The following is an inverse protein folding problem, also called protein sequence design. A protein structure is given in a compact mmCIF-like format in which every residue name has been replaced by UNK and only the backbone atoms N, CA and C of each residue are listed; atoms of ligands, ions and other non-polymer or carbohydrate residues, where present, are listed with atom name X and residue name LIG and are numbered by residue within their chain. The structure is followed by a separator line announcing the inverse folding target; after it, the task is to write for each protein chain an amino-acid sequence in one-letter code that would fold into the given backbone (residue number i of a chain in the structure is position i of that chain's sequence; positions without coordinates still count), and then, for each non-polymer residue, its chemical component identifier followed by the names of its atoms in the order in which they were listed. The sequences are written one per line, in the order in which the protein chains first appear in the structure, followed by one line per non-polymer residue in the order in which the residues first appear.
data_IF_469720943160
#
_entry.id   IF_469720943160
#
_cell.length_a   1.000
_cell.length_b   1.000
_cell.length_c   1.000
_cell.angle_alpha   90.00
_cell.angle_beta   90.00
_cell.angle_gamma   90.00
#
_symmetry.space_group_name_H-M   'P 1'
#
loop_
_entity.id
_entity.type
_entity.pdbx_description
1 polymer ?
#
# COMPACT_ATOMS: atom_id res chain seq x y z
N UNK A 1 -7.50 7.99 -15.95
CA UNK A 1 -9.23 7.44 -15.94
C UNK A 1 -9.38 6.22 -16.29
N UNK A 2 -8.54 5.78 -17.37
CA UNK A 2 -9.29 4.23 -17.39
C UNK A 2 -8.43 3.08 -16.80
N UNK A 3 -7.01 3.44 -16.36
CA UNK A 3 -6.39 2.62 -15.47
C UNK A 3 -6.92 2.55 -13.90
N UNK A 4 -7.67 3.56 -13.82
CA UNK A 4 -8.21 4.05 -12.38
C UNK A 4 -9.71 2.81 -12.40
N UNK A 5 -10.41 2.98 -13.07
CA UNK A 5 -11.97 2.74 -13.09
C UNK A 5 -12.83 2.42 -14.53
N UNK A 6 -11.78 2.08 -15.79
CA UNK A 6 -12.70 1.27 -16.97
C UNK A 6 -13.61 0.47 -16.20
N UNK A 7 -14.98 0.09 -16.82
CA UNK A 7 -15.83 -0.60 -16.50
C UNK A 7 -15.04 -1.94 -17.06
N UNK A 8 -15.23 -2.70 -15.71
CA UNK A 8 -14.84 -4.09 -16.13
C UNK A 8 -16.21 -5.30 -16.30
N UNK A 9 -15.93 -6.53 -16.93
CA UNK A 9 -16.98 -7.63 -17.06
C UNK A 9 -18.33 -7.19 -18.23
N UNK A 10 -17.40 -5.99 -19.11
CA UNK A 10 -18.37 -5.65 -20.06
C UNK A 10 -18.55 -6.01 -21.73
N UNK A 11 -17.65 -6.82 -21.37
CA UNK A 11 -16.83 -8.10 -22.95
C UNK A 11 -16.22 -6.38 -23.66
N UNK A 12 -15.95 -5.33 -23.23
CA UNK A 12 -15.56 -4.53 -23.74
C UNK A 12 -14.21 -4.28 -23.70
N UNK A 13 -12.96 -3.63 -24.61
CA UNK A 13 -11.65 -3.13 -24.69
C UNK A 13 -10.53 -3.80 -22.86
N UNK A 14 -10.25 -2.62 -22.26
CA UNK A 14 -9.95 -2.62 -20.80
C UNK A 14 -10.85 -3.01 -19.22
N UNK A 15 -10.22 -3.17 -18.23
CA UNK A 15 -10.72 -2.58 -16.87
C UNK A 15 -9.61 -2.28 -16.28
N UNK A 16 -10.21 -1.19 -15.24
CA UNK A 16 -9.75 -0.82 -14.69
C UNK A 16 -9.20 -1.33 -12.97
N UNK A 17 -8.35 -0.78 -12.33
CA UNK A 17 -8.20 -1.28 -10.88
C UNK A 17 -9.39 -1.61 -9.91
N UNK A 18 -10.55 -0.52 -9.88
CA UNK A 18 -11.48 0.01 -9.40
C UNK A 18 -12.80 -0.43 -10.65
N UNK A 19 -13.34 -1.22 -10.69
CA UNK A 19 -14.74 -1.38 -11.53
C UNK A 19 -15.68 -0.47 -11.37
N UNK A 20 -15.78 -0.13 -10.05
CA UNK A 20 -17.34 0.88 -9.43
C UNK A 20 -16.79 1.77 -9.11
N UNK A 21 -16.05 2.74 -9.34
CA UNK A 21 -15.44 4.41 -9.40
C UNK A 21 -16.14 4.91 -9.71
N UNK A 22 -16.41 6.72 -9.51
CA UNK A 22 -16.82 7.80 -9.90
C UNK A 22 -15.55 8.36 -10.25
N UNK A 23 -14.91 8.89 -11.43
CA UNK A 23 -14.36 9.62 -11.86
C UNK A 23 -14.43 11.52 -11.36
N UNK A 24 -13.72 12.05 -10.97
CA UNK A 24 -14.05 13.81 -11.13
C UNK A 24 -12.81 14.18 -12.41
N UNK A 25 -12.91 14.15 -13.15
CA UNK A 25 -11.93 15.28 -14.50
C UNK A 25 -11.75 16.12 -13.80
N UNK A 26 -10.22 16.86 -13.74
CA UNK A 26 -9.78 18.19 -13.14
C UNK A 26 -8.85 18.46 -14.38
N UNK A 27 -9.55 19.38 -15.32
CA UNK A 27 -8.75 19.70 -16.56
C UNK A 27 -7.96 20.96 -16.40
N UNK A 28 -6.64 20.89 -15.96
CA UNK A 28 -5.89 22.60 -15.80
C UNK A 28 -4.37 21.78 -16.90
N UNK A 29 -4.17 20.85 -17.02
CA UNK A 29 -3.58 20.84 -18.25
C UNK A 29 -3.68 20.87 -19.77
N UNK A 30 -3.15 21.78 -20.52
CA UNK A 30 -3.25 22.20 -21.95
C UNK A 30 -3.02 21.03 -22.61
N UNK A 31 -3.14 20.86 -24.08
CA UNK A 31 -2.93 19.86 -24.91
C UNK A 31 -1.92 19.37 -25.27
N UNK A 32 -0.74 20.36 -25.31
CA UNK A 32 1.03 19.84 -24.93
C UNK A 32 1.64 18.95 -23.70
N UNK A 33 0.05 19.15 -22.85
CA UNK A 33 0.40 18.49 -21.82
C UNK A 33 1.20 19.55 -20.30
N UNK A 34 1.44 20.55 -20.70
CA UNK A 34 2.07 21.64 -19.84
C UNK A 34 0.39 22.26 -18.91
N UNK A 35 0.53 22.75 -17.94
CA UNK A 35 -0.86 23.28 -16.64
C UNK A 35 0.72 24.52 -16.17
N UNK A 36 -0.06 25.79 -15.21
CA UNK A 36 0.32 26.47 -14.47
C UNK A 36 -0.37 26.15 -12.68
N UNK A 37 1.06 26.14 -11.63
CA UNK A 37 0.40 26.31 -10.73
C UNK A 37 -0.65 26.66 -9.70
N UNK A 38 -1.18 27.79 -10.40
CA UNK A 38 -2.17 28.04 -9.84
C UNK A 38 -3.49 27.44 -10.33
N UNK A 39 -3.84 26.90 -11.51
CA UNK A 39 -4.90 26.25 -11.90
C UNK A 39 -4.76 24.63 -11.37
N UNK A 40 -3.45 24.03 -11.06
CA UNK A 40 -3.67 23.01 -9.85
C UNK A 40 -4.12 23.25 -8.54
N UNK A 41 -3.84 24.37 -8.42
CA UNK A 41 -4.12 24.37 -6.88
C UNK A 41 -5.49 24.39 -6.71
N UNK A 42 -6.34 25.24 -8.13
CA UNK A 42 -7.83 25.24 -8.40
C UNK A 42 -8.58 23.65 -8.52
N UNK A 43 -7.70 23.45 -9.09
CA UNK A 43 -7.95 21.73 -8.89
C UNK A 43 -7.98 20.83 -7.84
N UNK A 44 -6.83 21.22 -7.01
CA UNK A 44 -6.98 20.70 -5.43
C UNK A 44 -7.70 21.03 -4.58
N UNK A 45 -8.65 22.54 -4.68
CA UNK A 45 -9.21 22.63 -4.03
C UNK A 45 -10.48 21.91 -4.23
N UNK A 46 -11.32 22.39 -5.25
CA UNK A 46 -12.25 21.76 -6.20
C UNK A 46 -12.47 20.51 -5.85
N UNK A 47 -11.55 19.13 -6.00
CA UNK A 47 -11.43 18.10 -5.75
C UNK A 47 -11.77 18.08 -4.01
N UNK A 48 -11.28 18.82 -3.15
CA UNK A 48 -11.76 18.82 -1.94
C UNK A 48 -13.24 19.40 -1.71
N UNK A 49 -13.37 20.53 -1.98
CA UNK A 49 -14.90 20.83 -1.46
C UNK A 49 -15.60 19.67 -2.61
N UNK A 50 -15.43 18.91 -3.61
CA UNK A 50 -16.30 18.20 -4.33
C UNK A 50 -16.93 16.74 -3.52
N UNK A 51 -15.84 16.79 -2.31
CA UNK A 51 -15.91 15.57 -1.65
C UNK A 51 -14.89 14.39 -2.41
N UNK A 52 -13.68 14.49 -3.14
CA UNK A 52 -13.25 13.37 -3.42
C UNK A 52 -12.05 12.47 -2.51
N UNK A 53 -12.60 11.20 -2.65
CA UNK A 53 -11.61 10.29 -1.72
C UNK A 53 -10.02 10.22 -1.76
N UNK A 54 -9.75 10.32 -3.35
CA UNK A 54 -8.50 10.00 -3.31
C UNK A 54 -8.57 11.25 -4.51
N UNK A 55 -6.85 12.06 -4.75
CA UNK A 55 -6.78 12.62 -5.65
C UNK A 55 -5.54 12.01 -6.84
N UNK A 56 -5.38 11.47 -7.64
CA UNK A 56 -4.64 11.49 -8.49
C UNK A 56 -4.06 12.25 -9.26
N UNK A 57 -2.65 12.30 -9.18
CA UNK A 57 -1.51 13.32 -9.93
C UNK A 57 -0.48 12.61 -10.80
N UNK A 58 -0.78 12.80 -12.05
CA UNK A 58 -0.03 11.92 -13.08
C UNK A 58 0.83 13.50 -13.58
N UNK A 59 1.54 14.12 -12.74
CA UNK A 59 2.07 15.73 -13.19
C UNK A 59 3.09 15.87 -12.09
N UNK A 60 4.03 16.63 -12.21
CA UNK A 60 5.08 17.12 -11.46
C UNK A 60 6.42 18.25 -12.30
N UNK A 61 7.07 18.45 -11.48
CA UNK A 61 8.17 19.39 -11.68
C UNK A 61 9.50 19.52 -10.80
N UNK A 62 10.16 20.22 -10.54
CA UNK A 62 11.48 20.30 -9.78
C UNK A 62 11.17 21.76 -8.97
N UNK A 63 9.80 22.52 -9.10
CA UNK A 63 9.48 24.11 -8.77
C UNK A 63 9.05 23.60 -7.52
N UNK A 64 9.08 24.30 -6.46
CA UNK A 64 8.43 23.66 -4.60
C UNK A 64 7.40 25.11 -4.96
N UNK A 65 6.23 24.61 -4.50
CA UNK A 65 5.02 25.89 -3.74
C UNK A 65 4.36 25.67 -2.77
N UNK A 66 4.21 26.70 -2.36
CA UNK A 66 4.20 26.54 -0.62
C UNK A 66 2.70 26.05 -0.73
N UNK A 67 2.17 27.29 -1.78
CA UNK A 67 0.59 27.09 -1.58
C UNK A 67 0.07 25.77 -2.03
N UNK A 68 0.73 25.07 -3.04
CA UNK A 68 0.37 23.98 -3.27
C UNK A 68 0.98 23.08 -2.58
N UNK A 69 1.44 22.77 -1.59
CA UNK A 69 2.02 21.88 -0.54
C UNK A 69 0.56 22.19 0.79
N UNK A 70 0.45 23.51 0.68
CA UNK A 70 -0.95 23.66 1.76
C UNK A 70 -2.32 23.47 1.42
N UNK A 71 -2.36 23.30 0.04
CA UNK A 71 -3.53 23.05 -0.55
C UNK A 71 -3.65 21.40 -0.66
N UNK A 72 -3.14 21.00 -0.75
CA UNK A 72 -2.92 19.54 -1.00
C UNK A 72 -3.11 18.71 1.07
N UNK A 73 -2.38 19.90 1.66
CA UNK A 73 -2.60 19.41 3.37
C UNK A 73 -3.95 19.64 3.37
N UNK A 74 -4.60 20.78 2.90
CA UNK A 74 -5.88 21.05 3.54
C UNK A 74 -6.85 19.72 3.31
N UNK A 75 -6.37 19.35 2.10
CA UNK A 75 -7.02 18.35 1.43
C UNK A 75 -8.11 17.15 2.51
N UNK A 76 -7.06 16.27 3.40
CA UNK A 76 -6.85 15.45 3.93
C UNK A 76 -7.44 14.29 3.91
N UNK A 77 -6.83 13.63 2.56
CA UNK A 77 -6.91 12.70 1.41
C UNK A 77 -6.07 11.95 1.27
N UNK A 78 -6.23 11.25 0.57
CA UNK A 78 -4.91 10.18 0.15
C UNK A 78 -4.59 11.09 -1.19
N UNK A 79 -3.14 11.18 -1.50
CA UNK A 79 -3.08 12.29 -2.77
C UNK A 79 -1.68 11.13 -3.54
N UNK A 80 -1.97 10.53 -4.16
CA UNK A 80 -1.26 9.71 -5.46
C UNK A 80 -0.46 10.38 -6.40
N UNK A 81 0.98 10.19 -6.20
CA UNK A 81 1.63 11.11 -7.05
C UNK A 81 2.77 10.97 -7.93
N UNK A 82 2.94 11.01 -9.32
CA UNK A 82 3.62 10.16 -9.79
C UNK A 82 4.95 10.86 -9.76
N UNK A 83 6.07 9.12 -9.20
CA UNK A 83 7.77 9.90 -9.03
C UNK A 83 8.55 11.22 -9.81
N UNK A 84 7.77 11.59 -11.45
CA UNK A 84 8.39 11.49 -12.31
C UNK A 84 9.38 10.86 -13.03
N UNK A 85 9.95 11.10 -14.41
CA UNK A 85 10.44 10.20 -15.57
C UNK A 85 11.49 10.77 -16.34
N UNK A 86 12.38 11.12 -15.34
CA UNK A 86 14.18 11.80 -15.47
C UNK A 86 15.23 10.82 -15.10
N UNK A 87 14.75 9.64 -14.57
CA UNK A 87 15.75 8.45 -14.31
C UNK A 87 16.45 8.77 -12.61
N UNK A 88 16.28 9.79 -12.39
CA UNK A 88 17.03 10.23 -10.99
C UNK A 88 16.42 10.10 -9.75
N UNK A 89 17.47 10.14 -8.70
CA UNK A 89 16.98 9.92 -7.66
C UNK A 89 16.41 11.35 -6.89
N UNK A 90 15.04 10.79 -6.23
CA UNK A 90 14.17 12.13 -5.63
C UNK A 90 14.57 12.80 -4.40
N UNK A 91 15.68 11.62 -3.79
CA UNK A 91 16.51 12.19 -3.04
C UNK A 91 17.73 13.08 -2.93
N UNK A 92 17.75 13.25 -4.30
CA UNK A 92 19.03 14.38 -4.57
C UNK A 92 18.11 15.39 -5.19
N UNK A 93 17.23 15.10 -6.22
CA UNK A 93 16.43 15.55 -7.10
C UNK A 93 15.31 16.07 -7.01
N UNK A 94 14.63 16.60 -5.55
CA UNK A 94 13.06 16.40 -5.64
C UNK A 94 12.30 16.75 -6.50
N UNK A 95 11.40 16.10 -6.54
CA UNK A 95 10.16 16.27 -7.29
C UNK A 95 8.58 16.55 -6.49
N UNK A 96 8.04 17.84 -7.50
CA UNK A 96 6.67 17.87 -6.39
C UNK A 96 5.81 17.97 -7.29
N UNK A 97 4.51 17.71 -7.06
CA UNK A 97 4.26 17.01 -5.56
C UNK A 97 4.54 15.88 -4.88
N UNK A 98 5.19 14.92 -5.48
CA UNK A 98 5.63 13.56 -5.04
C UNK A 98 6.34 13.46 -3.75
N UNK A 99 7.14 14.90 -3.58
CA UNK A 99 8.11 14.96 -2.66
C UNK A 99 8.19 15.90 -1.72
N UNK A 100 6.71 16.45 -1.33
CA UNK A 100 5.91 17.02 -0.42
C UNK A 100 6.32 16.06 0.93
N UNK A 101 6.74 16.44 2.13
CA UNK A 101 6.76 15.35 3.18
C UNK A 101 5.17 15.63 4.28
N UNK A 102 4.25 15.08 3.84
CA UNK A 102 2.77 14.81 4.07
C UNK A 102 2.37 13.30 3.85
N UNK A 103 1.86 12.85 5.45
CA UNK A 103 1.92 11.78 5.47
C UNK A 103 0.59 11.06 4.65
N UNK A 104 0.09 11.81 4.08
CA UNK A 104 -1.00 11.73 3.27
C UNK A 104 -0.79 11.72 1.48
N UNK A 105 0.68 11.52 1.33
CA UNK A 105 0.87 11.63 -0.13
C UNK A 105 1.52 10.44 -0.11
N UNK A 106 1.24 9.63 -1.61
CA UNK A 106 2.41 8.43 -1.54
C UNK A 106 2.16 8.54 -3.43
N UNK A 107 3.84 8.16 -3.13
CA UNK A 107 4.90 8.82 -4.01
C UNK A 107 5.06 7.27 -5.04
N UNK A 108 4.76 7.51 -6.14
CA UNK A 108 4.62 5.75 -6.86
C UNK A 108 5.81 6.27 -8.11
N UNK A 109 7.15 4.64 -7.92
CA UNK A 109 7.53 4.63 -8.68
C UNK A 109 7.11 3.62 -10.34
N UNK A 110 7.42 3.94 -11.79
CA UNK A 110 6.97 2.80 -12.17
C UNK A 110 7.82 1.39 -12.54
N UNK A 111 7.28 0.13 -12.32
CA UNK A 111 7.43 -0.82 -12.53
C UNK A 111 7.39 -1.77 -14.11
N UNK A 112 8.01 -2.52 -14.64
CA UNK A 112 8.04 -2.97 -15.97
C UNK A 112 7.38 -4.54 -15.83
N UNK A 113 7.13 -5.38 -16.67
CA UNK A 113 6.67 -6.28 -16.75
C UNK A 113 7.89 -7.66 -15.90
N UNK A 114 9.17 -7.33 -15.83
CA UNK A 114 9.98 -8.34 -15.29
C UNK A 114 10.61 -7.87 -13.81
N UNK A 115 9.15 -7.04 -13.02
CA UNK A 115 9.40 -6.07 -11.63
C UNK A 115 10.77 -5.59 -12.16
N UNK A 116 11.54 -5.15 -13.05
CA UNK A 116 11.97 -3.91 -12.86
C UNK A 116 12.14 -2.50 -12.61
N UNK A 117 12.98 -1.36 -12.27
CA UNK A 117 12.20 -0.20 -12.54
C UNK A 117 12.76 0.37 -14.05
N UNK A 118 12.38 0.71 -14.55
CA UNK A 118 12.14 1.19 -15.99
C UNK A 118 13.42 2.14 -16.07
N UNK A 119 14.59 2.43 -16.63
CA UNK A 119 15.39 3.68 -16.73
C UNK A 119 15.21 5.19 -16.68
N UNK A 120 13.64 5.49 -16.82
CA UNK A 120 12.87 6.46 -17.11
C UNK A 120 12.65 6.72 -15.54
N UNK A 121 12.25 5.44 -14.93
CA UNK A 121 11.45 6.26 -13.63
C UNK A 121 12.44 6.71 -12.21
N UNK A 122 11.99 7.70 -11.99
CA UNK A 122 12.73 8.30 -10.82
C UNK A 122 12.19 6.94 -9.54
N UNK A 123 13.07 7.42 -8.58
CA UNK A 123 13.17 6.23 -7.46
C UNK A 123 13.94 7.67 -6.69
N UNK A 124 13.82 6.97 -4.85
CA UNK A 124 13.91 7.37 -3.67
C UNK A 124 14.29 7.04 -2.68
N UNK A 125 15.17 6.24 -2.15
CA UNK A 125 15.14 4.64 -0.85
C UNK A 125 14.28 5.48 0.29
N UNK A 126 14.04 6.87 0.32
CA UNK A 126 13.29 7.81 1.35
C UNK A 126 12.42 8.77 0.66
N UNK A 127 12.10 9.46 -0.37
CA UNK A 127 11.27 9.79 -1.15
C UNK A 127 10.51 9.53 -1.85
N UNK A 128 10.36 8.46 -2.77
CA UNK A 128 9.23 7.23 -3.24
C UNK A 128 8.84 6.04 -2.22
N UNK A 129 7.72 6.10 -2.31
CA UNK A 129 7.09 5.16 -1.29
C UNK A 129 7.41 3.32 -2.03
N UNK A 130 6.48 3.46 -3.16
CA UNK A 130 5.84 2.45 -3.72
C UNK A 130 5.95 2.26 -5.88
N UNK A 131 5.99 0.68 -6.06
CA UNK A 131 6.37 0.85 -6.93
C UNK A 131 5.02 -0.01 -7.62
N UNK A 132 4.46 0.67 -8.92
CA UNK A 132 3.69 0.13 -9.39
C UNK A 132 3.45 0.16 -11.32
N UNK A 133 2.85 -0.93 -11.95
CA UNK A 133 3.19 -1.38 -12.74
C UNK A 133 2.68 0.67 -14.24
N UNK A 134 4.29 0.33 -14.72
CA UNK A 134 3.76 1.64 -15.48
C UNK A 134 4.98 1.61 -16.65
N UNK A 135 5.01 0.74 -17.34
CA UNK A 135 5.99 0.18 -18.38
C UNK A 135 4.90 -0.54 -19.43
N UNK A 136 4.31 -0.09 -21.19
CA UNK A 136 3.70 -0.61 -21.98
C UNK A 136 2.42 -0.82 -21.16
N UNK A 137 1.86 0.08 -20.42
CA UNK A 137 0.22 0.06 -20.14
C UNK A 137 -0.96 0.48 -21.01
N UNK A 138 -1.84 -0.73 -20.78
CA UNK A 138 -2.81 -0.27 -22.33
C UNK A 138 -3.99 0.33 -21.32
N UNK A 139 -4.34 1.22 -22.04
CA UNK A 139 -5.57 2.28 -21.72
C UNK A 139 -6.76 2.51 -22.58
N UNK A 140 -7.74 3.60 -22.16
CA UNK A 140 -8.81 4.17 -22.65
C UNK A 140 -7.76 5.10 -22.66
N UNK A 141 -8.06 5.98 -24.72
CA UNK A 141 -7.65 7.01 -25.22
C UNK A 141 -8.59 7.63 -25.77
N UNK A 142 -8.99 8.98 -25.98
CA UNK A 142 -9.80 9.67 -26.48
C UNK A 142 -10.23 9.56 -27.94
N UNK A 143 -11.27 8.82 -28.17
CA UNK A 143 -11.97 8.48 -29.51
C UNK A 143 -11.18 9.62 -30.76
N UNK A 144 -11.76 10.48 -30.66
CA UNK A 144 -11.44 11.97 -31.46
C UNK A 144 -9.87 12.41 -31.74
N UNK A 145 -9.48 11.69 -31.09
CA UNK A 145 -7.39 11.90 -31.52
C UNK A 145 -7.28 10.03 -32.28
N UNK A 146 -7.79 9.45 -33.10
CA UNK A 146 -8.36 8.43 -33.66
C UNK A 146 -7.70 7.26 -32.96
N UNK A 147 -7.51 6.84 -31.95
CA UNK A 147 -7.48 5.65 -31.16
C UNK A 147 -8.44 5.56 -29.93
N UNK A 148 -9.12 4.30 -29.61
CA UNK A 148 -10.10 3.85 -28.59
C UNK A 148 -9.06 3.33 -27.59
N UNK A 149 -8.02 2.74 -27.41
CA UNK A 149 -6.94 2.35 -26.34
C UNK A 149 -5.59 2.12 -27.17
N UNK A 150 -4.83 2.77 -26.31
CA UNK A 150 -3.05 2.83 -26.30
C UNK A 150 -2.44 2.49 -25.25
N UNK A 151 -0.95 1.77 -25.82
CA UNK A 151 -0.51 1.53 -24.96
C UNK A 151 0.68 2.73 -24.29
N UNK A 152 0.95 2.64 -23.26
CA UNK A 152 2.01 4.60 -22.54
C UNK A 152 2.68 3.79 -21.83
N UNK A 153 3.80 4.32 -21.66
CA UNK A 153 4.82 4.18 -20.29
C UNK A 153 5.34 5.43 -19.82
N UNK A 154 5.32 5.26 -18.27
CA UNK A 154 5.80 6.16 -17.23
C UNK A 154 5.11 6.03 -15.82
N UNK A 155 5.86 6.83 -14.95
CA UNK A 155 4.92 6.47 -13.79
C UNK A 155 4.05 7.33 -13.43
N UNK A 156 3.52 8.20 -14.74
CA UNK A 156 2.08 8.54 -15.11
C UNK A 156 1.09 7.33 -15.32
N UNK A 157 1.63 6.33 -14.95
CA UNK A 157 0.79 4.99 -15.58
C UNK A 157 0.87 4.57 -14.60
N UNK A 158 1.83 4.37 -13.48
CA UNK A 158 1.98 3.38 -12.21
C UNK A 158 1.32 4.26 -11.62
N UNK A 159 1.06 5.39 -10.83
CA UNK A 159 0.06 6.45 -10.27
C UNK A 159 -1.42 5.97 -10.34
N UNK A 160 -2.01 5.84 -11.38
CA UNK A 160 -3.22 5.48 -11.38
C UNK A 160 -3.53 3.86 -11.28
N UNK A 161 -2.70 3.48 -11.37
CA UNK A 161 -3.15 1.75 -10.35
C UNK A 161 -2.87 1.90 -9.11
N UNK A 162 -1.99 2.67 -8.60
CA UNK A 162 -2.59 2.90 -6.73
C UNK A 162 -3.78 4.00 -6.45
N UNK A 163 -3.93 4.62 -7.37
CA UNK A 163 -5.27 5.48 -7.05
C UNK A 163 -6.49 4.65 -7.16
N UNK A 164 -6.44 3.51 -8.28
CA UNK A 164 -7.38 2.56 -8.20
C UNK A 164 -7.62 1.73 -7.28
N UNK A 165 -6.32 1.13 -6.60
CA UNK A 165 -6.10 0.57 -5.44
C UNK A 165 -6.81 1.25 -4.07
N UNK A 166 -6.11 2.25 -4.18
CA UNK A 166 -6.38 3.06 -2.51
C UNK A 166 -8.28 3.28 -2.50
N UNK A 167 -8.91 3.27 -4.15
CA UNK A 167 -10.84 3.78 -4.16
C UNK A 167 -10.90 2.52 -3.72
N UNK A 168 -10.29 1.16 -4.30
CA UNK A 168 -10.66 -0.57 -4.00
C UNK A 168 -10.79 -0.55 -2.27
N UNK A 169 -10.15 -0.04 -1.68
CA UNK A 169 -9.91 -0.35 -0.25
C UNK A 169 -11.14 0.45 0.49
N UNK A 170 -10.90 1.57 -0.16
CA UNK A 170 -12.01 2.59 0.52
C UNK A 170 -13.36 1.96 -0.02
N UNK A 171 -13.48 1.15 -0.79
CA UNK A 171 -15.27 0.79 -1.01
C UNK A 171 -15.42 -0.17 -0.22
N UNK A 172 -14.21 -1.38 0.81
CA UNK A 172 -14.54 -2.24 1.70
C UNK A 172 -14.15 -1.64 3.08
N UNK A 173 -12.92 -0.56 3.25
CA UNK A 173 -13.06 -0.02 4.62
C UNK A 173 -13.10 1.49 4.46
N UNK A 174 -14.21 2.20 4.32
CA UNK A 174 -14.68 3.27 3.75
C UNK A 174 -13.79 4.28 4.96
N UNK A 175 -13.68 3.81 6.33
CA UNK A 175 -13.02 4.66 7.73
C UNK A 175 -11.68 4.73 7.35
N UNK A 176 -11.11 4.44 6.82
CA UNK A 176 -9.36 4.60 6.57
C UNK A 176 -9.48 6.16 6.01
N UNK A 177 -8.31 6.93 7.22
CA UNK A 177 -7.58 7.58 7.25
C UNK A 177 -6.26 7.73 5.88
N UNK A 178 -5.84 8.75 5.72
CA UNK A 178 -5.16 9.25 4.68
C UNK A 178 -3.54 8.18 4.71
N UNK A 179 -3.49 8.22 6.27
CA UNK A 179 -2.23 7.21 6.16
C UNK A 179 -2.19 6.11 6.50
N UNK A 180 -3.34 5.68 7.04
CA UNK A 180 -3.86 4.40 7.20
C UNK A 180 -3.58 3.47 5.50
N UNK A 181 -4.54 4.40 5.08
CA UNK A 181 -4.43 4.24 3.40
C UNK A 181 -3.51 4.08 2.63
N UNK A 182 -2.38 4.91 2.92
CA UNK A 182 -0.93 4.36 2.49
C UNK A 182 0.07 3.49 3.19
N UNK A 183 -0.13 3.10 4.36
CA UNK A 183 0.69 2.16 4.91
C UNK A 183 0.01 0.76 4.69
N UNK A 184 -1.55 0.71 4.46
CA UNK A 184 -1.88 -0.41 4.64
C UNK A 184 -1.50 -0.81 2.98
N UNK A 185 -1.19 0.19 1.80
CA UNK A 185 -0.59 -0.06 0.54
C UNK A 185 0.92 -0.68 0.46
N UNK A 186 1.70 0.31 1.45
CA UNK A 186 2.92 0.36 1.57
C UNK A 186 3.23 -1.48 2.12
N UNK A 187 3.09 -1.51 3.35
CA UNK A 187 2.82 -3.04 4.23
C UNK A 187 2.37 -4.05 3.35
N UNK A 188 1.70 -4.18 2.71
CA UNK A 188 1.21 -5.01 1.53
C UNK A 188 1.51 -5.16 0.42
N UNK A 189 2.48 -4.48 0.15
CA UNK A 189 3.38 -3.96 -1.25
C UNK A 189 4.20 -5.13 -1.09
N UNK A 190 4.14 -6.05 -2.61
CA UNK A 190 4.72 -7.57 -2.68
C UNK A 190 6.35 -6.85 -3.30
N UNK A 191 7.04 -7.40 -2.09
CA UNK A 191 8.63 -6.98 -1.98
C UNK A 191 9.45 -7.74 -2.96
N UNK A 192 10.32 -7.16 -4.30
CA UNK A 192 11.01 -7.44 -4.93
C UNK A 192 12.47 -6.82 -5.11
N UNK A 193 13.65 -7.86 -4.81
CA UNK A 193 14.66 -7.93 -4.65
C UNK A 193 15.18 -6.19 -5.22
N UNK A 194 14.96 -6.43 -6.52
CA UNK A 194 15.43 -5.76 -7.54
C UNK A 194 15.58 -3.53 -6.96
N UNK A 195 13.94 -3.53 -6.01
CA UNK A 195 13.39 -2.32 -5.67
C UNK A 195 13.93 -2.04 -4.08
N UNK A 196 14.73 -3.21 -3.01
CA UNK A 196 15.64 -2.70 -2.45
C UNK A 196 16.14 -1.93 -2.55
N UNK A 197 16.06 -0.86 -1.58
CA UNK A 197 17.10 0.39 -1.58
C UNK A 197 17.27 1.40 -2.51
N UNK A 198 15.98 1.17 -3.00
CA UNK A 198 14.98 2.24 -4.20
C UNK A 198 14.38 2.71 -4.10
N UNK A 199 13.49 2.66 -3.04
CA UNK A 199 12.08 2.90 -2.98
C UNK A 199 11.79 2.58 -1.15
N UNK A 200 10.89 3.23 -0.21
CA UNK A 200 10.31 3.32 0.66
C UNK A 200 10.42 1.38 1.26
N UNK A 201 9.24 1.03 0.61
CA UNK A 201 8.60 -0.38 0.85
C UNK A 201 9.71 -1.49 -0.33
N UNK A 202 10.51 -0.96 -0.83
CA UNK A 202 10.92 -1.80 -1.44
C UNK A 202 10.08 -3.03 -2.26
N UNK A 203 8.92 -2.17 -2.49
CA UNK A 203 7.75 -3.53 -3.14
C UNK A 203 6.76 -2.94 -4.50
N UNK A 204 6.19 -3.83 -5.13
CA UNK A 204 5.39 -3.60 -5.86
C UNK A 204 3.87 -3.61 -5.13
N UNK A 205 2.79 -2.59 -5.34
CA UNK A 205 1.68 -3.01 -5.03
C UNK A 205 0.83 -4.31 -5.28
N UNK A 206 0.06 -4.77 -4.38
CA UNK A 206 -0.59 -6.21 -4.33
C UNK A 206 -2.08 -5.77 -4.15
N UNK A 207 -2.67 -5.64 -5.15
CA UNK A 207 -4.06 -5.62 -4.19
C UNK A 207 -5.01 -7.04 -3.66
N UNK A 208 -4.58 -7.60 -3.72
CA UNK A 208 -5.20 -8.92 -3.37
C UNK A 208 -4.95 -9.00 -1.59
N UNK A 209 -3.60 -8.73 -1.70
CA UNK A 209 -3.13 -8.74 -0.51
C UNK A 209 -3.57 -7.80 0.26
N UNK A 210 -3.56 -6.34 -0.15
CA UNK A 210 -4.09 -5.14 0.41
C UNK A 210 -5.53 -5.18 0.48
N UNK A 211 -6.43 -5.54 -0.30
CA UNK A 211 -7.93 -5.93 0.07
C UNK A 211 -8.23 -6.95 1.07
N UNK A 212 -7.46 -8.06 1.24
CA UNK A 212 -7.16 -9.12 2.47
C UNK A 212 -7.57 -8.49 3.73
N UNK A 213 -5.80 -7.18 4.04
CA UNK A 213 -5.79 -6.83 4.78
C UNK A 213 -6.79 -5.65 4.79
N UNK A 214 -7.55 -5.38 4.16
CA UNK A 214 -8.83 -3.95 4.59
C UNK A 214 -9.84 -5.19 4.79
N UNK A 215 -9.84 -6.28 4.26
CA UNK A 215 -11.30 -6.60 5.39
C UNK A 215 -12.25 -6.67 4.10
N UNK A 216 -11.59 -7.18 2.80
CA UNK A 216 -12.44 -7.33 1.69
C UNK A 216 -12.01 -8.42 0.73
N UNK A 217 -11.50 -9.17 1.13
CA UNK A 217 -11.30 -10.39 -0.05
C UNK A 217 -12.76 -11.23 -0.23
N UNK A 218 -12.87 -11.96 -1.51
CA UNK A 218 -14.01 -12.89 -1.61
C UNK A 218 -14.23 -13.79 -0.79
N UNK A 219 -14.96 -13.43 0.28
CA UNK A 219 -15.40 -14.95 1.47
C UNK A 219 -15.41 -16.33 0.86
N UNK A 220 -14.29 -17.08 1.42
CA UNK A 220 -14.43 -18.90 1.09
C UNK A 220 -15.51 -18.51 1.88
N UNK A 221 -17.03 -19.31 1.50
CA UNK A 221 -18.07 -19.60 2.15
C UNK A 221 -17.69 -19.64 3.08
N UNK A 222 -18.70 -19.33 4.79
CA UNK A 222 -18.69 -19.54 6.17
C UNK A 222 -17.97 -20.64 6.27
N UNK A 223 -16.50 -21.63 6.60
CA UNK A 223 -16.70 -22.35 7.53
C UNK A 223 -16.35 -21.10 8.92
N UNK A 224 -17.76 -21.59 9.54
CA UNK A 224 -16.75 -20.84 10.65
C UNK A 224 -15.65 -21.54 11.43
N UNK A 225 -14.21 -20.36 10.87
CA UNK A 225 -13.21 -20.18 11.75
C UNK A 225 -13.35 -19.61 12.96
N UNK A 226 -13.96 -19.70 14.20
CA UNK A 226 -14.03 -18.82 15.24
C UNK A 226 -12.30 -17.62 15.51
N UNK A 227 -13.25 -16.68 15.90
CA UNK A 227 -11.69 -15.83 16.47
C UNK A 227 -11.20 -16.77 17.08
N UNK A 228 -10.00 -17.28 16.82
CA UNK A 228 -9.45 -18.44 17.62
C UNK A 228 -8.94 -17.42 18.83
N UNK A 229 -9.27 -17.50 19.61
CA UNK A 229 -8.81 -17.64 21.00
C UNK A 229 -7.67 -17.92 21.27
N UNK A 230 -6.81 -17.60 21.80
CA UNK A 230 -5.72 -18.64 22.26
C UNK A 230 -5.55 -19.67 23.27
N UNK A 231 -5.73 -20.76 22.54
CA UNK A 231 -6.06 -21.58 23.38
C UNK A 231 -4.78 -22.14 24.76
N UNK A 232 -5.22 -22.94 25.55
CA UNK A 232 -3.80 -23.99 26.01
C UNK A 232 -3.48 -24.63 25.21
N UNK A 233 -1.93 -24.73 25.63
CA UNK A 233 -1.00 -25.19 24.53
C UNK A 233 -0.84 -26.47 25.21
N UNK A 234 -1.14 -27.64 24.70
CA UNK A 234 -0.43 -29.24 24.93
C UNK A 234 0.37 -29.28 26.07
N UNK A 235 -0.21 -29.81 27.23
CA UNK A 235 1.22 -29.80 28.54
C UNK A 235 1.10 -28.39 29.25
N UNK A 236 -0.26 -27.59 28.72
CA UNK A 236 -0.34 -26.07 29.89
C UNK A 236 -2.04 -26.61 30.45
N UNK A 237 -2.30 -25.97 31.81
CA UNK A 237 -3.42 -26.03 32.56
C UNK A 237 -4.21 -24.53 32.29
N UNK A 238 -3.07 -23.55 32.06
CA UNK A 238 -3.33 -22.22 31.29
C UNK A 238 -3.83 -21.26 30.21
N UNK A 239 -4.23 -20.91 30.10
CA UNK A 239 -4.72 -20.05 28.36
C UNK A 239 -3.01 -19.09 28.29
N UNK A 240 -2.41 -18.70 27.13
CA UNK A 240 -1.35 -17.82 27.35
C UNK A 240 -1.74 -16.76 27.56
N UNK A 241 -0.82 -15.70 27.98
CA UNK A 241 -1.25 -14.27 28.24
C UNK A 241 -0.09 -13.47 27.93
N UNK A 242 -0.64 -12.47 27.48
CA UNK A 242 0.13 -10.64 26.57
C UNK A 242 0.39 -10.27 28.17
N UNK A 243 1.12 -10.29 28.40
CA UNK A 243 1.84 -9.48 29.74
C UNK A 243 2.30 -7.32 29.39
N UNK A 244 2.64 -7.59 28.05
CA UNK A 244 3.16 -6.55 27.83
C UNK A 244 2.44 -5.64 27.01
N UNK A 245 0.97 -6.32 26.79
CA UNK A 245 -0.17 -5.63 25.74
C UNK A 245 0.11 -5.38 24.05
N UNK A 246 1.50 -6.11 23.54
CA UNK A 246 1.70 -5.83 22.26
C UNK A 246 1.00 -6.53 21.49
N UNK A 247 0.10 -7.54 22.03
CA UNK A 247 -0.08 -8.52 21.21
C UNK A 247 0.56 -10.05 21.45
N UNK A 248 1.62 -10.02 21.62
CA UNK A 248 2.22 -10.96 21.57
C UNK A 248 2.10 -11.83 23.23
N UNK A 249 2.04 -13.40 23.18
CA UNK A 249 1.48 -13.74 24.47
C UNK A 249 2.85 -14.45 24.47
N UNK A 250 3.73 -13.84 25.53
CA UNK A 250 4.83 -14.14 26.22
C UNK A 250 5.06 -15.18 27.65
N UNK A 251 4.10 -14.87 28.03
CA UNK A 251 3.50 -15.87 29.00
C UNK A 251 2.56 -17.41 28.34
N UNK A 252 3.30 -18.16 27.63
CA UNK A 252 2.95 -19.49 27.07
C UNK A 252 2.51 -20.29 27.86
N UNK A 253 2.68 -20.09 28.87
CA UNK A 253 2.15 -21.40 30.04
C UNK A 253 0.76 -20.54 30.64
N UNK A 254 0.70 -19.39 31.02
CA UNK A 254 -0.55 -18.74 31.85
C UNK A 254 -0.29 -18.76 33.35
N UNK A 255 0.96 -19.12 33.53
CA UNK A 255 0.99 -18.94 35.07
C UNK A 255 1.07 -17.26 35.64
N UNK A 256 1.09 -16.25 34.69
CA UNK A 256 1.34 -15.04 35.03
C UNK A 256 2.68 -14.24 35.44
N UNK A 257 3.65 -14.90 34.77
CA UNK A 257 4.84 -14.76 34.36
C UNK A 257 6.01 -14.89 32.94
N UNK A 258 6.86 -14.54 32.59
CA UNK A 258 7.33 -15.03 31.30
C UNK A 258 8.80 -15.66 31.93
N UNK A 259 9.07 -16.69 31.74
CA UNK A 259 9.99 -17.47 32.78
C UNK A 259 10.44 -18.34 31.84
N UNK A 260 11.85 -19.31 32.42
CA UNK A 260 12.16 -20.57 31.47
C UNK A 260 11.20 -21.48 30.92
N UNK A 261 10.29 -21.79 31.48
CA UNK A 261 9.07 -22.70 30.97
C UNK A 261 8.22 -22.26 30.67
N UNK A 262 8.25 -21.36 29.77
CA UNK A 262 7.52 -20.82 28.65
C UNK A 262 8.51 -20.90 27.32
N UNK A 263 9.43 -20.67 27.46
CA UNK A 263 10.29 -21.09 26.48
C UNK A 263 10.05 -22.58 25.96
N UNK A 264 10.36 -23.38 27.24
CA UNK A 264 10.60 -24.61 27.06
C UNK A 264 9.07 -25.24 26.53
N UNK A 265 8.17 -25.00 26.82
CA UNK A 265 6.52 -25.23 26.45
C UNK A 265 6.58 -24.90 24.72
N UNK A 266 7.18 -23.29 24.58
CA UNK A 266 6.76 -22.66 23.41
C UNK A 266 7.79 -23.97 22.23
N UNK A 267 8.79 -24.29 22.56
CA UNK A 267 9.58 -25.11 21.92
C UNK A 267 9.20 -26.77 21.89
N UNK A 268 8.69 -27.19 22.76
CA UNK A 268 7.76 -28.60 22.49
C UNK A 268 6.97 -28.60 21.77
N UNK A 269 6.39 -27.40 21.41
CA UNK A 269 4.90 -27.23 20.46
C UNK A 269 5.08 -26.22 19.52
N UNK A 270 6.36 -26.21 19.01
CA UNK A 270 6.20 -25.21 18.19
C UNK A 270 5.15 -25.60 16.50
N UNK A 271 5.31 -26.91 16.08
CA UNK A 271 4.82 -27.29 15.04
C UNK A 271 2.75 -27.44 15.80
N UNK A 272 2.74 -27.93 17.02
CA UNK A 272 1.76 -27.72 17.28
C UNK A 272 1.17 -26.16 16.80
N UNK A 273 1.39 -25.14 17.81
CA UNK A 273 1.20 -23.90 17.79
C UNK A 273 1.16 -23.24 16.56
N UNK A 274 1.77 -23.54 15.09
CA UNK A 274 2.19 -23.33 14.07
C UNK A 274 0.66 -23.90 13.17
N UNK A 275 0.16 -24.76 13.71
CA UNK A 275 -1.36 -25.11 13.79
C UNK A 275 -2.66 -24.95 14.04
N UNK A 276 -2.61 -24.42 15.57
CA UNK A 276 -3.66 -24.48 15.93
C UNK A 276 -3.53 -23.19 16.70
N UNK A 277 -2.90 -22.51 16.88
CA UNK A 277 -3.06 -20.80 17.35
C UNK A 277 -2.42 -19.47 16.07
N UNK A 278 -2.78 -18.37 16.56
CA UNK A 278 -2.58 -17.44 15.56
C UNK A 278 -1.22 -17.07 15.53
N UNK A 279 -0.26 -17.20 14.16
CA UNK A 279 0.97 -17.11 13.80
C UNK A 279 1.64 -15.65 14.93
N UNK A 280 0.73 -14.61 14.39
CA UNK A 280 0.87 -13.46 14.73
C UNK A 280 0.87 -12.89 16.24
N UNK A 281 0.20 -14.02 17.12
CA UNK A 281 0.54 -13.83 18.41
C UNK A 281 1.63 -14.57 19.02
N UNK A 282 2.28 -15.33 18.11
CA UNK A 282 3.66 -16.53 18.56
C UNK A 282 5.17 -15.72 17.48
N UNK A 283 4.90 -15.53 16.70
CA UNK A 283 6.16 -15.26 15.79
C UNK A 283 6.79 -14.03 16.26
N UNK A 284 7.35 -14.26 17.35
CA UNK A 284 8.61 -13.21 18.23
C UNK A 284 9.67 -12.58 17.40
N UNK A 285 9.68 -13.16 16.43
CA UNK A 285 11.03 -12.73 15.42
C UNK A 285 10.38 -11.97 14.00
N UNK A 286 8.93 -12.06 13.94
CA UNK A 286 8.48 -10.95 13.02
C UNK A 286 8.37 -11.69 11.40
N UNK A 287 8.62 -12.79 11.25
CA UNK A 287 9.37 -13.16 10.16
C UNK A 287 8.13 -14.27 9.01
N UNK A 288 7.07 -13.91 9.79
CA UNK A 288 5.26 -14.49 9.74
C UNK A 288 5.50 -15.72 9.39
N UNK A 289 6.13 -16.41 10.12
CA UNK A 289 6.15 -18.70 10.71
C UNK A 289 6.89 -18.11 12.07
N UNK A 290 6.42 -19.64 12.69
CA UNK A 290 6.44 -20.27 13.79
C UNK A 290 7.71 -21.18 13.32
N UNK A 291 8.85 -20.52 14.03
CA UNK A 291 10.56 -21.34 13.89
C UNK A 291 11.12 -20.93 15.04
N UNK A 292 12.61 -21.71 15.04
CA UNK A 292 13.40 -21.34 15.90
C UNK A 292 13.58 -20.42 16.86
N UNK A 293 13.77 -19.07 15.63
CA UNK A 293 14.02 -17.69 15.93
C UNK A 293 13.50 -17.26 16.62
N UNK A 294 11.50 -17.78 16.91
CA UNK A 294 11.01 -17.50 17.84
C UNK A 294 11.43 -17.31 19.53
N UNK A 295 11.74 -18.52 19.51
CA UNK A 295 12.45 -19.35 20.63
C UNK A 295 13.51 -18.86 21.26
N UNK A 296 14.75 -18.57 20.15
CA UNK A 296 15.80 -17.37 20.75
C UNK A 296 14.61 -15.90 21.28
N UNK A 297 14.47 -15.39 20.53
CA UNK A 297 13.34 -13.79 20.65
C UNK A 297 12.88 -14.14 22.27
N UNK A 298 12.16 -15.25 22.26
CA UNK A 298 11.13 -15.40 23.46
C UNK A 298 11.95 -15.83 24.47
N UNK A 299 13.02 -16.05 24.36
CA UNK A 299 14.56 -16.97 25.55
C UNK A 299 15.15 -15.36 25.61
N UNK A 300 15.77 -14.07 25.13
CA UNK A 300 16.13 -13.23 24.85
C UNK A 300 15.49 -12.21 25.59
N UNK A 301 13.71 -12.57 25.87
CA UNK A 301 13.02 -11.62 26.41
C UNK A 301 12.64 -11.91 27.96
N UNK A 302 13.49 -13.08 28.42
CA UNK A 302 13.02 -13.54 30.00
C UNK A 302 14.09 -12.93 30.74
N UNK A 303 13.61 -11.32 31.21
CA UNK A 303 14.44 -10.39 32.09
C UNK A 303 13.31 -9.93 32.74
#
# INVERSE_FOLDING_TARGET
AGVIGAVGNNGIGVTGVNQKVKIMPLKFLRKDGNGDTAASLNAVAYARKMGANVISCSWGGTAKSQALADAISATNKLVVCAAGNSGTSNDLIQHYPSGFEYSQIISVAASDASDGIPSYSNYGPTSVDVAAPGDWILSTYPTALGYQYIKMKGTSMAAPHVSGLAALLLSVNPGLTPDQLKQLIMDNADKVPAFSGKIVSGGRIDAARSLSAAGGGPTPTPTTTPTSQVIALPGSASIPRDLSGDGKYEDVNGNGRKDFADVTLYFKNMEWIGANEPVTAFDYSGNGRIDFTDVVKLFQNIG
#
